data_IF_508513611012
#
_entry.id   IF_508513611012
#
_cell.length_a   1.000
_cell.length_b   1.000
_cell.length_c   1.000
_cell.angle_alpha   90.00
_cell.angle_beta   90.00
_cell.angle_gamma   90.00
#
_symmetry.space_group_name_H-M   'P 1'
#
loop_
_entity.id
_entity.type
_entity.pdbx_description
1 polymer ?
#
# COMPACT_ATOMS: atom_id res chain seq x y z
N UNK A 1 10.95 11.29 3.78
CA UNK A 1 10.34 10.48 5.10
C UNK A 1 9.69 11.01 6.12
N UNK A 2 10.92 11.93 7.34
CA UNK A 2 10.45 12.67 7.86
C UNK A 2 9.11 13.47 8.32
N UNK A 3 9.25 14.18 6.91
CA UNK A 3 8.35 15.19 6.55
C UNK A 3 6.61 14.54 6.35
N UNK A 4 6.50 13.41 5.58
CA UNK A 4 5.31 12.60 5.60
C UNK A 4 4.97 11.58 6.78
N UNK A 5 5.94 11.64 7.79
CA UNK A 5 5.59 10.90 9.19
C UNK A 5 4.88 11.76 10.12
N UNK A 6 5.27 13.00 9.95
CA UNK A 6 4.76 14.86 10.74
C UNK A 6 3.65 14.84 10.60
N UNK A 7 3.10 14.66 8.77
CA UNK A 7 2.04 15.12 8.12
C UNK A 7 1.02 13.80 8.35
N UNK A 8 1.45 12.63 9.01
CA UNK A 8 0.14 11.53 9.19
C UNK A 8 -0.10 11.83 10.51
N UNK A 9 0.85 11.91 11.72
CA UNK A 9 0.78 12.35 12.99
C UNK A 9 -0.26 13.28 13.27
N UNK A 10 0.09 14.42 12.25
CA UNK A 10 -0.47 15.52 12.53
C UNK A 10 -2.45 15.49 12.06
N UNK A 11 -2.87 14.50 11.24
CA UNK A 11 -4.07 13.79 10.57
C UNK A 11 -4.55 13.04 11.43
N UNK A 12 -3.82 12.00 11.90
CA UNK A 12 -4.45 10.73 13.44
C UNK A 12 -4.46 11.86 14.56
N UNK A 13 -4.17 12.49 15.21
CA UNK A 13 -4.30 13.59 16.44
C UNK A 13 -5.61 14.63 15.72
N UNK A 14 -6.00 15.09 14.94
CA UNK A 14 -6.86 15.53 14.27
C UNK A 14 -8.44 14.70 14.12
N UNK A 15 -8.49 13.82 13.72
CA UNK A 15 -9.33 13.17 13.90
C UNK A 15 -9.60 12.34 15.18
N UNK A 16 -8.87 12.17 16.04
CA UNK A 16 -8.53 11.30 17.49
C UNK A 16 -9.42 12.88 18.50
N UNK A 17 -9.14 14.56 18.05
CA UNK A 17 -9.81 15.11 18.79
C UNK A 17 -11.55 15.49 18.30
N UNK A 18 -11.29 15.54 16.95
CA UNK A 18 -12.92 15.29 16.94
C UNK A 18 -13.47 14.58 17.45
N UNK A 19 -13.09 13.01 16.86
CA UNK A 19 -13.89 11.81 17.60
C UNK A 19 -14.26 12.47 18.87
N UNK A 20 -13.51 12.54 20.01
CA UNK A 20 -13.85 13.01 21.40
C UNK A 20 -15.08 14.45 21.57
N UNK A 21 -14.80 15.20 20.78
CA UNK A 21 -15.86 16.34 20.83
C UNK A 21 -17.18 15.99 20.68
N UNK A 22 -17.05 14.39 19.21
CA UNK A 22 -18.52 14.26 18.68
C UNK A 22 -19.19 13.24 20.03
N UNK A 23 -18.27 12.58 20.55
CA UNK A 23 -18.55 11.69 22.16
C UNK A 23 -19.04 12.53 23.02
N UNK A 24 -18.72 13.40 23.34
CA UNK A 24 -19.26 14.31 24.50
C UNK A 24 -20.21 14.99 24.58
N UNK A 25 -20.86 14.91 23.59
CA UNK A 25 -22.10 15.48 23.56
C UNK A 25 -23.45 14.76 23.54
N UNK A 26 -23.63 13.68 24.00
CA UNK A 26 -24.27 12.34 24.27
C UNK A 26 -25.00 11.58 23.05
N UNK A 27 -24.20 11.66 21.61
CA UNK A 27 -24.40 10.92 20.72
C UNK A 27 -24.01 9.21 20.83
N UNK A 28 -23.52 9.14 21.83
CA UNK A 28 -23.17 7.72 21.92
C UNK A 28 -23.87 6.33 21.71
N UNK A 29 -25.33 6.45 21.87
CA UNK A 29 -26.01 5.57 21.33
C UNK A 29 -26.37 5.66 19.54
N UNK A 30 -26.27 7.08 19.32
CA UNK A 30 -26.34 6.70 17.12
C UNK A 30 -24.59 7.02 16.92
N UNK A 31 -23.20 6.91 17.56
CA UNK A 31 -22.50 6.39 17.20
C UNK A 31 -21.71 5.08 17.56
N UNK A 32 -22.25 4.42 18.38
CA UNK A 32 -22.39 2.72 18.31
C UNK A 32 -23.05 2.38 17.30
N UNK A 33 -24.28 2.50 16.71
CA UNK A 33 -25.06 2.21 16.00
C UNK A 33 -24.93 2.55 14.33
N UNK A 34 -23.87 3.89 14.34
CA UNK A 34 -23.50 4.37 12.86
C UNK A 34 -22.08 3.36 12.95
N UNK A 35 -20.92 3.61 13.92
CA UNK A 35 -19.86 2.75 13.74
C UNK A 35 -19.82 1.33 14.09
N UNK A 36 -20.91 0.88 14.45
CA UNK A 36 -21.08 -0.37 14.71
C UNK A 36 -21.57 -0.96 13.43
N UNK A 37 -22.41 -0.43 12.72
CA UNK A 37 -22.90 -0.88 11.34
C UNK A 37 -21.52 -0.50 10.49
N UNK A 38 -20.98 0.40 10.38
CA UNK A 38 -20.30 0.84 9.21
C UNK A 38 -19.02 -0.35 9.77
N UNK A 39 -18.58 -0.63 10.85
CA UNK A 39 -17.27 -1.55 11.52
C UNK A 39 -18.13 -3.22 11.12
N UNK A 40 -19.62 -3.43 11.19
CA UNK A 40 -19.82 -4.31 10.72
C UNK A 40 -19.83 -4.73 9.06
N UNK A 41 -20.32 -3.44 8.44
CA UNK A 41 -19.76 -3.20 7.00
C UNK A 41 -18.39 -3.24 6.18
N UNK A 42 -17.75 -2.86 7.16
CA UNK A 42 -16.45 -2.65 6.70
C UNK A 42 -15.84 -3.52 7.28
N UNK A 43 -16.04 -4.72 8.40
CA UNK A 43 -15.78 -6.16 8.40
C UNK A 43 -16.33 -7.19 7.84
N UNK A 44 -17.44 -7.00 7.33
CA UNK A 44 -17.85 -8.14 6.37
C UNK A 44 -17.52 -7.59 4.75
N UNK A 45 -17.72 -6.49 4.70
CA UNK A 45 -16.06 -6.25 3.59
C UNK A 45 -14.99 -6.78 3.87
N UNK A 46 -14.29 -6.68 4.37
CA UNK A 46 -13.06 -7.62 5.03
C UNK A 46 -12.52 -9.11 4.83
N UNK A 47 -13.95 -9.56 5.60
CA UNK A 47 -14.25 -10.66 5.49
C UNK A 47 -14.38 -11.60 3.73
N UNK A 48 -14.99 -10.61 3.20
CA UNK A 48 -15.60 -10.66 1.61
C UNK A 48 -14.32 -10.46 1.03
N UNK A 49 -13.93 -9.17 1.11
CA UNK A 49 -12.51 -8.89 0.60
C UNK A 49 -11.17 -10.01 1.17
N UNK A 50 -11.55 -10.45 2.28
CA UNK A 50 -10.60 -11.63 2.61
C UNK A 50 -10.35 -12.94 2.14
N UNK A 51 -12.01 -13.36 1.44
CA UNK A 51 -12.17 -14.49 0.69
C UNK A 51 -11.90 -14.25 -0.67
N UNK A 52 -11.89 -12.99 -1.00
CA UNK A 52 -11.02 -12.25 -2.09
C UNK A 52 -9.84 -11.64 -1.84
N UNK A 53 -8.90 -12.35 -1.60
CA UNK A 53 -7.66 -12.34 -2.06
C UNK A 53 -7.95 -11.97 -3.64
N UNK A 54 -7.73 -11.01 -4.23
CA UNK A 54 -7.96 -10.13 -5.18
C UNK A 54 -6.41 -10.23 -5.60
N UNK A 55 -5.85 -11.12 -6.19
CA UNK A 55 -5.30 -9.90 -7.30
C UNK A 55 -5.23 -8.95 -7.92
N UNK A 56 -5.49 -7.92 -7.12
CA UNK A 56 -5.08 -6.33 -7.35
C UNK A 56 -3.39 -6.10 -8.04
N UNK A 57 -2.33 -7.02 -7.99
CA UNK A 57 -1.84 -6.66 -9.29
C UNK A 57 -1.95 -7.43 -10.55
N UNK A 58 -2.61 -5.78 -11.23
CA UNK A 58 -2.52 -5.73 -12.42
C UNK A 58 -1.47 -7.09 -13.17
N UNK A 59 -2.25 -7.29 -13.94
CA UNK A 59 -1.78 -7.33 -15.29
C UNK A 59 -0.31 -7.33 -15.95
N UNK A 60 0.37 -6.81 -15.34
CA UNK A 60 2.12 -6.45 -16.09
C UNK A 60 2.39 -8.37 -15.79
N UNK A 61 2.62 -8.60 -17.17
CA UNK A 61 3.48 -9.93 -16.92
C UNK A 61 4.84 -9.51 -16.10
N UNK A 62 4.83 -10.78 -15.24
CA UNK A 62 5.78 -10.79 -14.33
C UNK A 62 6.92 -10.36 -15.73
N UNK A 63 7.38 -9.11 -15.55
CA UNK A 63 8.39 -8.38 -16.33
C UNK A 63 9.92 -9.69 -15.70
N UNK A 64 10.07 -10.58 -16.50
CA UNK A 64 10.98 -11.44 -15.18
C UNK A 64 12.30 -10.04 -15.10
N UNK A 65 13.14 -9.91 -13.96
CA UNK A 65 13.89 -9.05 -14.00
C UNK A 65 14.94 -10.18 -13.77
N UNK A 66 16.24 -9.29 -14.27
CA UNK A 66 17.64 -10.29 -14.37
C UNK A 66 18.46 -9.44 -13.27
N UNK A 67 19.01 -10.42 -12.62
CA UNK A 67 20.28 -9.98 -11.50
C UNK A 67 21.79 -9.23 -12.69
N UNK A 68 21.86 -8.44 -12.72
CA UNK A 68 23.40 -7.75 -13.60
C UNK A 68 24.53 -9.16 -13.49
N UNK A 69 25.33 -9.65 -13.50
CA UNK A 69 26.55 -10.35 -13.50
C UNK A 69 27.71 -9.33 -13.34
N UNK A 70 27.89 -8.22 -13.42
CA UNK A 70 28.74 -7.34 -13.75
C UNK A 70 28.38 -6.23 -12.45
N UNK A 71 27.16 -6.03 -12.30
CA UNK A 71 27.27 -5.04 -10.65
C UNK A 71 26.49 -5.63 -9.70
N UNK A 72 25.35 -6.67 -9.86
CA UNK A 72 24.96 -7.34 -8.84
C UNK A 72 23.23 -6.90 -9.05
N UNK A 73 23.34 -5.55 -9.42
CA UNK A 73 21.72 -5.33 -9.78
C UNK A 73 20.95 -5.62 -10.48
N UNK A 74 19.49 -5.02 -9.95
CA UNK A 74 18.15 -5.94 -10.52
C UNK A 74 17.37 -5.57 -11.48
N UNK A 75 17.50 -5.25 -12.82
CA UNK A 75 16.50 -4.94 -13.51
C UNK A 75 15.98 -5.39 -14.32
N UNK A 76 14.90 -5.17 -15.12
CA UNK A 76 14.24 -5.85 -16.19
C UNK A 76 14.90 -6.26 -17.15
N UNK A 77 14.08 -7.17 -17.74
CA UNK A 77 14.64 -8.33 -18.98
C UNK A 77 14.80 -7.47 -20.07
N UNK A 78 14.35 -6.82 -20.44
CA UNK A 78 14.54 -6.04 -21.48
C UNK A 78 15.17 -5.44 -22.00
N UNK A 79 15.95 -4.68 -21.03
CA UNK A 79 17.12 -3.70 -21.57
C UNK A 79 18.58 -4.58 -22.04
N UNK A 80 19.09 -4.04 -23.25
CA UNK A 80 20.47 -4.62 -23.74
C UNK A 80 21.36 -4.65 -23.13
N UNK A 81 21.11 -3.51 -22.65
CA UNK A 81 22.51 -3.40 -21.28
C UNK A 81 22.36 -3.17 -19.69
N UNK A 82 23.31 -2.89 -19.50
CA UNK A 82 22.58 -2.86 -17.75
C UNK A 82 22.59 -1.19 -17.59
N UNK A 83 21.66 -1.23 -17.12
CA UNK A 83 21.20 0.80 -16.85
C UNK A 83 22.12 1.31 -16.31
N UNK A 84 22.72 0.11 -14.71
CA UNK A 84 23.46 0.39 -13.86
C UNK A 84 24.98 0.77 -13.92
N UNK A 85 25.60 -0.06 -14.70
CA UNK A 85 26.87 -0.04 -14.78
C UNK A 85 27.40 -0.58 -16.74
N UNK A 86 26.05 -0.57 -17.36
CA UNK A 86 26.67 -0.44 -18.85
C UNK A 86 26.84 -2.01 -19.53
N UNK A 87 26.99 -2.68 -18.46
CA UNK A 87 27.25 -4.59 -19.06
C UNK A 87 26.21 -4.41 -19.92
N UNK A 88 26.85 -4.90 -21.15
CA UNK A 88 26.39 -5.81 -22.64
C UNK A 88 26.17 -7.25 -22.34
N UNK A 89 24.63 -7.63 -22.07
CA UNK A 89 23.92 -8.93 -22.42
C UNK A 89 24.65 -9.52 -23.54
N UNK A 90 24.71 -8.69 -25.15
CA UNK A 90 24.54 -9.40 -25.95
C UNK A 90 26.36 -9.60 -27.06
N UNK A 91 27.38 -8.74 -26.19
CA UNK A 91 28.62 -9.30 -26.62
C UNK A 91 29.29 -10.63 -25.64
N UNK A 92 28.43 -11.39 -25.01
CA UNK A 92 29.41 -12.67 -23.99
C UNK A 92 28.37 -13.74 -24.92
N UNK A 93 27.69 -13.61 -26.38
CA UNK A 93 26.96 -15.21 -26.49
C UNK A 93 27.87 -15.59 -27.66
#
# INVERSE_FOLDING_TARGET
MKQVVAMLTGIMLLLVGIFLLLVGAGGAAVFFAVCGVIAFILGVVEGLYGGIKGTGGTTYARIAQKTCPGCGEKHDIDYPKCPWCGYDYDENK
#
